data_IF_917508486058
#
_entry.id   IF_917508486058
#
_cell.length_a   1.000
_cell.length_b   1.000
_cell.length_c   1.000
_cell.angle_alpha   90.00
_cell.angle_beta   90.00
_cell.angle_gamma   90.00
#
_symmetry.space_group_name_H-M   'P 1'
#
loop_
_entity.id
_entity.type
_entity.pdbx_description
1 polymer ?
#
# COMPACT_ATOMS: atom_id res chain seq x y z
N UNK A 1 -21.62 24.99 2.35
CA UNK A 1 -20.47 24.70 1.16
C UNK A 1 -20.23 23.40 1.17
N UNK A 2 -20.42 22.66 0.01
CA UNK A 2 -19.81 20.96 -0.31
C UNK A 2 -18.52 20.96 -1.02
N UNK A 3 -17.88 20.98 0.00
CA UNK A 3 -16.31 21.18 -0.55
C UNK A 3 -15.94 19.79 -1.80
N UNK A 4 -15.51 20.95 -2.91
CA UNK A 4 -15.30 19.20 -4.15
C UNK A 4 -14.09 18.80 -3.46
N UNK A 5 -14.18 17.73 -3.62
CA UNK A 5 -13.25 16.49 -3.08
C UNK A 5 -12.13 16.56 -4.26
N UNK A 6 -10.96 15.76 -3.94
CA UNK A 6 -9.77 15.49 -4.35
C UNK A 6 -9.05 14.42 -4.26
N UNK A 7 -8.37 13.81 -4.91
CA UNK A 7 -7.40 12.85 -5.13
C UNK A 7 -6.17 12.88 -4.61
N UNK A 8 -5.58 12.46 -3.80
CA UNK A 8 -4.19 12.81 -3.36
C UNK A 8 -2.87 11.43 -2.74
N UNK A 9 -2.17 11.54 -3.01
CA UNK A 9 -1.21 10.25 -3.10
C UNK A 9 0.34 10.28 -1.84
N UNK A 10 0.53 9.51 -0.94
CA UNK A 10 1.65 9.79 -0.84
C UNK A 10 2.81 8.05 -0.81
N UNK A 11 3.62 8.32 -1.21
CA UNK A 11 4.67 7.28 -1.92
C UNK A 11 5.53 7.48 -0.39
N UNK A 12 5.67 5.92 0.20
CA UNK A 12 6.22 5.72 1.36
C UNK A 12 7.62 4.62 1.14
N UNK A 13 9.14 5.08 0.72
CA UNK A 13 10.09 4.31 0.81
C UNK A 13 10.56 3.72 2.21
N UNK A 14 10.57 2.50 2.70
CA UNK A 14 11.31 1.43 3.80
C UNK A 14 12.40 1.61 3.40
N UNK A 15 13.37 1.98 3.74
CA UNK A 15 14.90 1.33 3.55
C UNK A 15 14.91 -0.38 4.64
N UNK A 16 16.12 -1.07 3.79
CA UNK A 16 16.15 -2.11 4.85
C UNK A 16 16.42 -2.42 6.10
N UNK A 17 17.03 -0.74 7.09
CA UNK A 17 16.78 -0.78 8.84
C UNK A 17 15.65 0.28 8.67
N UNK A 18 14.62 0.24 8.67
CA UNK A 18 13.18 1.14 8.87
C UNK A 18 12.77 -0.05 9.69
N UNK A 19 11.61 -0.09 10.28
CA UNK A 19 10.35 -0.62 10.65
C UNK A 19 9.30 -0.70 9.50
N UNK A 20 9.71 -2.27 9.05
CA UNK A 20 8.55 -3.02 8.09
C UNK A 20 7.14 -3.34 8.48
N UNK A 21 6.60 -2.81 9.52
CA UNK A 21 5.10 -3.26 9.75
C UNK A 21 4.42 -2.16 9.22
N UNK A 22 3.32 -1.89 8.93
CA UNK A 22 2.57 -1.00 8.00
C UNK A 22 1.31 -1.30 9.06
N UNK A 23 0.47 0.17 8.95
CA UNK A 23 -0.75 0.31 10.13
C UNK A 23 -1.76 0.57 8.96
N UNK A 24 -3.18 0.72 9.68
CA UNK A 24 -4.26 1.13 8.60
C UNK A 24 -4.19 2.87 9.01
N UNK A 25 -4.30 4.09 8.23
CA UNK A 25 -3.55 5.29 8.13
C UNK A 25 -4.99 6.50 8.70
N UNK A 26 -6.24 5.64 8.86
CA UNK A 26 -7.52 6.22 8.98
C UNK A 26 -8.49 5.37 9.78
N UNK A 27 -9.40 5.41 9.97
CA UNK A 27 -10.36 4.48 10.73
C UNK A 27 -10.94 4.11 9.06
N UNK A 28 -10.83 2.78 8.68
CA UNK A 28 -11.23 2.68 7.35
C UNK A 28 -11.55 0.94 7.32
N UNK A 29 -12.71 0.68 6.28
CA UNK A 29 -13.45 -0.45 5.93
C UNK A 29 -12.91 -0.78 4.76
N UNK A 30 -12.58 -2.03 4.60
CA UNK A 30 -11.95 -2.50 3.20
C UNK A 30 -12.82 -3.46 3.12
N UNK A 31 -13.12 -3.55 1.44
CA UNK A 31 -13.86 -4.08 0.78
C UNK A 31 -13.55 -5.31 -0.17
N UNK A 32 -12.63 -4.58 -1.12
CA UNK A 32 -11.72 -5.18 -2.07
C UNK A 32 -10.45 -5.20 -2.08
N UNK A 33 -9.40 -6.77 -2.56
CA UNK A 33 -8.42 -6.82 -2.15
C UNK A 33 -7.87 -6.84 -4.23
N UNK A 34 -7.10 -6.32 -4.32
CA UNK A 34 -6.52 -6.55 -5.74
C UNK A 34 -5.01 -6.81 -5.34
N UNK A 35 -4.64 -8.69 -5.78
CA UNK A 35 -3.37 -8.98 -6.05
C UNK A 35 -2.72 -8.50 -7.79
N UNK A 36 -1.59 -8.30 -7.54
CA UNK A 36 -1.28 -7.95 -9.45
C UNK A 36 0.25 -8.81 -9.28
N UNK A 37 0.73 -9.48 -9.78
CA UNK A 37 2.19 -10.24 -9.80
C UNK A 37 2.47 -9.46 -10.68
N UNK A 38 4.30 -9.45 -10.60
CA UNK A 38 5.03 -8.83 -11.16
C UNK A 38 6.73 -9.05 -10.78
N UNK A 39 7.91 -8.18 -10.70
CA UNK A 39 9.11 -8.30 -10.73
C UNK A 39 8.94 -7.92 -9.35
N UNK A 40 10.44 -7.92 -8.64
CA UNK A 40 10.73 -7.42 -7.28
C UNK A 40 11.99 -7.35 -7.69
N UNK A 41 11.92 -5.79 -7.88
CA UNK A 41 12.90 -4.75 -8.09
C UNK A 41 13.06 -3.87 -7.16
N UNK A 42 14.36 -3.68 -6.86
CA UNK A 42 14.41 -2.36 -5.85
C UNK A 42 13.90 -1.56 -5.96
N UNK A 43 13.21 -0.74 -5.07
CA UNK A 43 12.34 0.47 -4.89
C UNK A 43 12.96 0.93 -4.43
N UNK A 44 14.66 1.41 -4.53
CA UNK A 44 15.46 2.29 -3.95
C UNK A 44 15.37 3.58 -4.77
N UNK A 45 14.97 4.63 -4.07
CA UNK A 45 14.84 5.94 -4.71
C UNK A 45 15.76 6.26 -5.98
N UNK A 46 16.85 6.28 -6.00
CA UNK A 46 17.69 5.87 -7.32
C UNK A 46 17.15 5.36 -8.55
N UNK A 47 16.61 4.07 -8.01
CA UNK A 47 16.02 2.73 -9.48
C UNK A 47 14.54 3.13 -9.54
N UNK A 48 13.81 4.38 -8.76
CA UNK A 48 12.09 4.68 -8.94
C UNK A 48 12.69 5.56 -10.33
N UNK A 49 13.66 6.43 -9.74
CA UNK A 49 14.28 7.53 -10.78
C UNK A 49 14.06 7.10 -12.27
N UNK A 50 15.11 5.74 -12.43
CA UNK A 50 15.48 5.89 -13.37
C UNK A 50 14.94 5.18 -13.96
N UNK A 51 14.46 4.06 -13.67
CA UNK A 51 13.62 3.08 -14.38
C UNK A 51 11.75 3.52 -14.47
N UNK A 52 11.52 3.88 -15.23
CA UNK A 52 10.13 4.40 -15.84
C UNK A 52 9.14 2.79 -15.43
N UNK A 53 8.40 3.63 -14.39
CA UNK A 53 6.66 3.05 -14.21
C UNK A 53 7.44 1.52 -13.16
N UNK A 54 8.56 1.65 -12.51
CA UNK A 54 9.28 0.62 -11.78
C UNK A 54 8.07 0.01 -10.85
N UNK A 55 7.49 0.52 -10.28
CA UNK A 55 6.52 0.55 -9.09
C UNK A 55 4.93 0.03 -9.85
N UNK A 56 4.91 -0.35 -11.16
CA UNK A 56 4.18 -1.18 -11.76
C UNK A 56 4.33 -2.36 -12.09
N UNK A 57 5.59 -2.42 -12.57
CA UNK A 57 6.15 -3.59 -12.78
C UNK A 57 6.18 -4.93 -12.02
N UNK A 58 6.92 -4.14 -10.42
CA UNK A 58 6.43 -5.07 -9.49
C UNK A 58 5.17 -5.77 -8.95
N UNK A 59 5.13 -7.00 -8.42
CA UNK A 59 4.24 -7.50 -7.62
C UNK A 59 3.73 -6.59 -6.33
N UNK A 60 2.29 -5.84 -6.57
CA UNK A 60 1.89 -5.53 -4.95
C UNK A 60 0.73 -6.10 -4.88
N UNK A 61 -0.10 -5.73 -4.04
CA UNK A 61 -1.19 -5.70 -3.71
C UNK A 61 -1.47 -4.50 -2.97
N UNK A 62 -3.23 -4.28 -3.68
CA UNK A 62 -4.15 -3.21 -3.34
C UNK A 62 -5.29 -3.86 -2.81
N UNK A 63 -5.33 -2.88 -1.16
CA UNK A 63 -6.60 -2.94 -0.74
C UNK A 63 -7.33 -1.56 -0.79
N UNK A 64 -8.32 -1.78 -0.88
CA UNK A 64 -9.66 -1.03 -1.46
C UNK A 64 -10.58 -0.83 -0.42
N UNK A 65 -11.19 0.82 -0.36
CA UNK A 65 -12.33 0.51 0.87
C UNK A 65 -12.40 2.00 0.91
N UNK A 66 -13.37 2.24 2.24
CA UNK A 66 -14.27 3.27 2.47
C UNK A 66 -13.25 4.29 3.74
N UNK A 67 -12.55 4.94 3.69
CA UNK A 67 -13.13 5.67 4.87
C UNK A 67 -14.19 7.26 5.15
N UNK A 68 -13.57 8.40 6.27
CA UNK A 68 -14.31 9.03 6.05
C UNK A 68 -15.11 10.09 5.41
N UNK A 69 -13.27 10.36 4.39
CA UNK A 69 -13.41 11.54 3.57
C UNK A 69 -13.84 10.80 1.72
N UNK A 70 -14.51 9.23 2.01
CA UNK A 70 -14.48 9.00 0.64
C UNK A 70 -13.15 7.62 0.71
N UNK A 71 -13.16 7.57 -0.67
CA UNK A 71 -12.25 6.11 -1.08
C UNK A 71 -11.27 6.24 -0.43
N UNK A 72 -10.54 5.63 0.19
CA UNK A 72 -9.15 5.16 0.19
C UNK A 72 -8.72 4.01 -0.41
N UNK A 73 -7.45 3.84 -0.45
CA UNK A 73 -6.24 2.70 -1.04
C UNK A 73 -5.19 2.37 -0.49
N UNK A 74 -4.56 1.30 0.27
CA UNK A 74 -3.65 1.31 0.69
C UNK A 74 -2.99 -0.13 -0.09
N UNK A 75 -1.79 0.17 -0.97
CA UNK A 75 -1.00 -1.13 -1.74
C UNK A 75 0.64 -1.10 -1.25
N UNK A 76 1.10 -2.04 -1.40
CA UNK A 76 2.01 -3.18 -1.02
C UNK A 76 2.60 -3.35 -1.97
N UNK A 77 4.11 -2.65 -2.15
CA UNK A 77 4.67 -2.99 -3.20
C UNK A 77 5.66 -4.08 -2.75
N UNK A 78 6.19 -4.91 -3.12
CA UNK A 78 7.15 -6.03 -3.00
C UNK A 78 8.74 -5.36 -3.75
N UNK A 79 9.72 -5.88 -3.28
CA UNK A 79 10.97 -5.74 -3.87
C UNK A 79 12.56 -6.49 -3.61
N UNK A 80 13.23 -6.70 -3.98
CA UNK A 80 14.30 -7.84 -3.69
C UNK A 80 14.59 -8.22 -2.43
N UNK A 81 15.06 -9.34 -2.43
CA UNK A 81 15.91 -10.11 -1.59
C UNK A 81 14.79 -10.90 -0.43
N UNK A 82 13.17 -10.43 -0.45
CA UNK A 82 12.23 -11.49 0.48
C UNK A 82 11.14 -11.10 0.27
N UNK A 83 10.89 -10.57 -1.03
CA UNK A 83 9.59 -9.49 -0.92
C UNK A 83 8.05 -10.31 -0.50
N UNK A 84 7.97 -11.08 -0.08
CA UNK A 84 6.89 -11.37 0.58
C UNK A 84 5.97 -10.27 1.32
N UNK A 85 4.66 -9.91 1.15
CA UNK A 85 3.94 -8.89 1.89
C UNK A 85 3.01 -9.85 2.48
N UNK A 86 2.90 -9.30 4.16
CA UNK A 86 1.72 -10.82 4.74
C UNK A 86 0.95 -9.18 5.50
N UNK A 87 -0.27 -9.84 5.41
CA UNK A 87 -1.20 -8.63 5.61
C UNK A 87 -2.28 -9.84 6.89
N UNK A 88 -2.16 -9.28 7.98
CA UNK A 88 -2.25 -10.17 9.57
C UNK A 88 -4.23 -10.48 9.16
N UNK A 89 -4.90 -9.82 8.26
CA UNK A 89 -6.66 -10.31 8.53
C UNK A 89 -6.43 -11.08 7.23
N UNK A 90 -5.65 -11.28 6.09
CA UNK A 90 -5.96 -11.35 4.85
C UNK A 90 -4.96 -12.92 4.75
N UNK A 91 -5.21 -13.89 5.29
CA UNK A 91 -4.08 -15.55 5.73
C UNK A 91 -4.50 -15.78 4.00
N UNK A 92 -5.26 -15.65 3.22
CA UNK A 92 -5.82 -16.35 1.96
C UNK A 92 -4.18 -15.08 1.10
N UNK A 93 -4.37 -14.40 0.98
CA UNK A 93 -2.89 -14.05 0.44
C UNK A 93 -1.50 -14.49 0.50
N UNK A 94 -1.08 -14.91 -0.50
CA UNK A 94 -0.10 -15.72 -1.30
C UNK A 94 1.18 -14.93 -1.77
N UNK A 95 2.25 -13.81 -1.84
CA UNK A 95 3.03 -13.34 -2.54
C UNK A 95 4.20 -13.95 -2.79
N UNK A 96 4.91 -13.42 -3.37
CA UNK A 96 6.55 -13.94 -4.05
C UNK A 96 6.28 -15.35 -4.49
N UNK A 97 4.45 -15.68 -5.06
CA UNK A 97 5.12 -17.20 -5.73
C UNK A 97 5.61 -17.44 -7.03
N UNK A 98 6.60 -17.93 -6.96
CA UNK A 98 7.05 -18.44 -8.84
C UNK A 98 5.84 -18.98 -9.41
N UNK A 99 5.53 -18.56 -10.33
CA UNK A 99 4.53 -18.19 -11.39
C UNK A 99 5.95 -18.83 -12.70
N UNK A 100 5.14 -20.40 -13.04
CA UNK A 100 5.97 -21.42 -13.78
C UNK A 100 5.95 -20.48 -15.92
N UNK A 101 5.25 -19.05 -15.48
CA UNK A 101 5.16 -18.42 -16.48
C UNK A 101 5.80 -16.64 -16.83
N UNK A 102 6.05 -16.13 -17.57
CA UNK A 102 6.37 -14.47 -17.02
C UNK A 102 5.00 -14.23 -17.55
N UNK A 103 3.85 -14.36 -17.15
CA UNK A 103 2.74 -13.72 -17.10
C UNK A 103 2.35 -12.66 -16.02
N UNK A 104 2.26 -12.14 -16.65
CA UNK A 104 1.58 -10.75 -15.73
C UNK A 104 -0.60 -11.14 -15.09
N UNK A 105 -0.40 -11.43 -14.07
CA UNK A 105 -1.65 -11.63 -13.68
C UNK A 105 -2.20 -11.14 -12.45
N UNK A 106 -4.14 -10.27 -12.62
CA UNK A 106 -4.32 -9.92 -11.83
C UNK A 106 -5.60 -10.75 -11.11
N UNK A 107 -5.82 -10.78 -9.47
CA UNK A 107 -6.71 -11.27 -8.60
C UNK A 107 -7.17 -10.53 -7.98
N UNK A 108 -9.17 -10.66 -8.21
CA UNK A 108 -9.80 -9.28 -7.63
C UNK A 108 -10.00 -10.39 -6.71
N UNK A 109 -10.66 -9.86 -5.12
CA UNK A 109 -11.19 -10.39 -4.55
C UNK A 109 -12.23 -9.76 -3.60
N UNK A 110 -13.39 -9.81 -3.18
CA UNK A 110 -14.05 -8.82 -2.77
C UNK A 110 -14.46 -10.20 -1.10
N UNK A 111 -14.31 -8.82 0.08
CA UNK A 111 -14.36 -9.28 1.34
C UNK A 111 -15.79 -9.20 1.86
N UNK A 112 -16.28 -10.62 2.15
CA UNK A 112 -17.75 -10.30 2.61
C UNK A 112 -17.96 -9.75 3.90
N UNK A 113 -19.25 -9.07 3.92
CA UNK A 113 -19.44 -8.60 5.32
C UNK A 113 -19.05 -9.33 6.78
N UNK A 114 -19.35 -10.37 6.68
CA UNK A 114 -19.04 -11.13 8.05
C UNK A 114 -17.64 -10.95 8.03
N UNK A 115 -16.26 -10.87 7.43
CA UNK A 115 -15.42 -10.64 7.82
C UNK A 115 -14.83 -9.54 8.04
N UNK A 116 -14.38 -9.18 9.33
CA UNK A 116 -14.11 -8.71 9.85
C UNK A 116 -13.00 -7.32 9.37
N UNK A 117 -13.32 -6.20 8.50
CA UNK A 117 -12.68 -5.31 7.69
C UNK A 117 -12.53 -4.13 7.84
N UNK A 118 -12.78 -3.65 9.24
CA UNK A 118 -12.56 -2.57 10.21
C UNK A 118 -11.72 -2.02 10.54
N UNK A 119 -10.91 -1.22 10.45
CA UNK A 119 -9.64 -0.90 11.33
C UNK A 119 -9.67 0.38 11.66
N UNK A 120 -9.08 0.10 12.65
CA UNK A 120 -9.09 1.61 13.73
C UNK A 120 -7.85 2.50 13.04
N UNK A 121 -7.68 3.82 13.04
CA UNK A 121 -6.22 4.93 13.14
C UNK A 121 -5.33 4.01 13.15
N UNK A 122 -3.85 3.71 13.10
CA UNK A 122 -3.16 3.42 13.80
C UNK A 122 -2.97 1.70 14.10
N UNK A 123 -3.92 1.25 13.85
CA UNK A 123 -4.13 -0.14 14.13
C UNK A 123 -3.12 -1.25 13.07
N UNK A 124 -2.41 -2.48 13.46
CA UNK A 124 -1.37 -3.17 12.87
C UNK A 124 -1.74 -3.68 11.57
N UNK A 125 -1.58 -3.38 10.34
CA UNK A 125 -1.98 -4.25 8.97
C UNK A 125 -1.55 -5.51 8.37
N UNK A 126 -0.23 -5.23 8.57
CA UNK A 126 0.65 -6.10 7.76
C UNK A 126 2.47 -5.85 8.14
N UNK A 127 3.36 -6.73 7.11
CA UNK A 127 4.60 -6.34 7.07
C UNK A 127 4.99 -6.33 6.03
N UNK A 128 6.34 -6.08 5.77
CA UNK A 128 7.06 -6.70 4.82
C UNK A 128 8.36 -7.41 5.42
N UNK A 129 8.90 -8.58 4.33
CA UNK A 129 9.91 -9.32 5.37
C UNK A 129 11.54 -8.39 4.86
N UNK A 130 11.63 -7.74 3.71
CA UNK A 130 12.24 -6.56 3.54
C UNK A 130 12.30 -5.62 2.77
N UNK A 131 12.68 -4.67 2.39
CA UNK A 131 12.96 -3.07 1.64
C UNK A 131 11.93 -2.88 0.78
N UNK A 132 10.93 -2.22 1.12
CA UNK A 132 9.53 -1.65 0.25
C UNK A 132 8.66 -0.38 0.41
N UNK A 133 8.08 -0.68 -0.79
CA UNK A 133 7.21 0.54 -0.83
C UNK A 133 5.63 0.54 -0.60
N UNK A 134 5.39 1.76 0.00
CA UNK A 134 3.45 1.73 -0.03
C UNK A 134 3.03 2.62 -0.71
N UNK A 135 2.32 2.65 -1.14
CA UNK A 135 1.78 3.87 -1.90
C UNK A 135 0.51 3.65 -1.43
N UNK A 136 -0.02 5.50 -0.90
CA UNK A 136 -1.11 5.29 0.17
C UNK A 136 -2.21 6.04 -0.87
N UNK A 137 -4.13 6.02 -1.56
CA UNK A 137 -4.21 6.93 -2.67
C UNK A 137 -5.40 6.69 -2.04
N UNK A 138 -5.95 8.22 -1.22
CA UNK A 138 -7.11 9.10 -0.62
C UNK A 138 -7.99 9.69 -1.44
N UNK A 139 -8.98 9.74 -1.72
CA UNK A 139 -10.13 11.28 -1.33
C UNK A 139 -10.40 11.91 -0.18
N UNK A 140 -9.83 13.51 -0.23
CA UNK A 140 -9.77 14.63 0.74
C UNK A 140 -10.57 15.82 -0.03
N UNK A 141 -10.89 16.65 0.89
CA UNK A 141 -11.18 17.97 0.43
C UNK A 141 -10.29 18.68 0.10
N UNK A 142 -10.45 19.51 -0.71
CA UNK A 142 -9.55 19.95 -2.01
C UNK A 142 -8.79 21.28 -1.15
N UNK A 143 -8.94 21.44 0.06
CA UNK A 143 -8.23 22.37 0.75
C UNK A 143 -7.35 21.92 1.65
N UNK A 144 -7.09 19.96 1.38
CA UNK A 144 -6.31 19.01 2.27
C UNK A 144 -4.92 19.45 1.63
N UNK A 145 -4.07 19.88 2.89
CA UNK A 145 -2.17 19.97 2.78
C UNK A 145 -1.60 18.04 3.76
N UNK A 146 -0.84 18.40 2.82
CA UNK A 146 0.56 17.43 3.82
C UNK A 146 0.78 17.93 4.40
N UNK A 147 1.48 18.28 5.78
CA UNK A 147 2.43 18.31 6.84
C UNK A 147 3.91 18.13 6.71
N UNK A 148 3.74 16.91 5.95
CA UNK A 148 5.16 16.32 5.37
C UNK A 148 5.32 16.90 4.09
N UNK A 149 6.91 17.09 3.40
CA UNK A 149 7.06 16.80 2.09
C UNK A 149 7.98 16.03 1.58
N UNK A 150 8.24 15.47 0.23
CA UNK A 150 9.11 14.87 -0.35
C UNK A 150 10.20 14.87 0.16
N UNK A 151 10.88 13.98 0.55
CA UNK A 151 12.10 13.45 0.70
C UNK A 151 12.41 13.90 2.69
N UNK A 152 11.27 14.09 3.35
CA UNK A 152 11.10 13.60 5.27
C UNK A 152 11.07 12.64 5.58
N UNK A 153 11.94 12.81 6.43
CA UNK A 153 11.51 11.02 7.54
C UNK A 153 10.63 11.08 8.18
N UNK A 154 9.81 9.99 8.14
CA UNK A 154 8.70 10.10 8.80
C UNK A 154 8.64 9.07 10.08
N UNK A 155 7.87 8.81 10.97
CA UNK A 155 7.21 7.55 11.80
C UNK A 155 6.21 7.59 11.91
N UNK A 156 6.09 5.96 12.47
CA UNK A 156 4.99 5.39 12.93
C UNK A 156 4.09 6.48 13.36
N UNK A 157 2.53 6.72 13.19
CA UNK A 157 1.73 7.25 14.06
C UNK A 157 1.98 9.20 13.96
N UNK A 158 2.97 9.63 13.15
CA UNK A 158 3.04 10.79 12.97
C UNK A 158 1.94 11.00 11.60
N UNK A 159 1.83 12.43 11.65
CA UNK A 159 0.60 13.11 10.28
C UNK A 159 1.40 12.93 8.97
N UNK A 160 0.81 12.66 7.91
CA UNK A 160 1.53 12.90 6.64
C UNK A 160 1.52 14.34 6.47
#
# INVERSE_FOLDING_TARGET
KQYKSSLFYACIYLNPGNYHHFHSPAKWKINERRHITGELMSVRPEFIMWIPKLLLLNERVVYLGEYENGLMTQTMIGATNVGSIDVYFDETLKTNKKLDDYTFRMWKENFPESKSTHFDKGEPFGEFKLGSCIVVIFEAPSTFNFVRHSGDKIRVGERL
#
